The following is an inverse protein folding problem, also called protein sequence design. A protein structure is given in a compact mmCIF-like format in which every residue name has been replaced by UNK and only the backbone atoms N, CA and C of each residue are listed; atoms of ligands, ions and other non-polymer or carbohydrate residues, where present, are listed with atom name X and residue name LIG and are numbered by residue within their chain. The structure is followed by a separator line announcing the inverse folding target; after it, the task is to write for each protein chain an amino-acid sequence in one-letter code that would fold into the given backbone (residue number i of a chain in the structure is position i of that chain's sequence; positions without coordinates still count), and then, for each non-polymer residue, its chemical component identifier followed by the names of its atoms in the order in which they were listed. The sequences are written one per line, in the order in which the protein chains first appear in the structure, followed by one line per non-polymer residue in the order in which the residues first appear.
data_IF_578003008287
#
_entry.id   IF_578003008287
#
_cell.length_a   1.000
_cell.length_b   1.000
_cell.length_c   1.000
_cell.angle_alpha   90.00
_cell.angle_beta   90.00
_cell.angle_gamma   90.00
#
_symmetry.space_group_name_H-M   'P 1'
#
loop_
_entity.id
_entity.type
_entity.pdbx_description
1 polymer ?
#
# COMPACT_ATOMS: atom_id res chain seq x y z
N UNK A 1 -11.75 11.70 31.85
CA UNK A 1 -10.57 11.01 32.83
C UNK A 1 -9.00 11.93 32.18
N UNK A 2 -8.16 12.69 32.31
CA UNK A 2 -6.90 12.77 31.57
C UNK A 2 -5.82 11.76 32.37
N UNK A 3 -5.37 11.27 31.19
CA UNK A 3 -3.77 10.13 31.15
C UNK A 3 -2.78 11.17 31.10
N UNK A 4 -1.69 10.97 31.73
CA UNK A 4 -0.55 11.61 31.32
C UNK A 4 0.10 11.18 30.00
N UNK A 5 0.79 11.84 29.36
CA UNK A 5 1.67 11.16 28.61
C UNK A 5 2.60 9.86 28.74
N UNK A 6 3.18 10.21 29.39
CA UNK A 6 3.85 8.97 29.95
C UNK A 6 3.09 7.52 30.17
N UNK A 7 1.71 7.76 30.71
CA UNK A 7 0.81 7.11 31.03
C UNK A 7 0.75 6.01 29.41
N UNK A 8 0.29 7.49 28.82
CA UNK A 8 -0.38 6.61 27.57
C UNK A 8 0.58 6.01 26.58
N UNK A 9 1.95 6.88 26.30
CA UNK A 9 2.86 5.56 26.12
C UNK A 9 2.90 4.29 26.51
N UNK A 10 3.15 4.01 27.47
CA UNK A 10 3.09 2.52 28.03
C UNK A 10 2.07 2.02 27.88
N UNK A 11 0.81 2.62 28.06
CA UNK A 11 -0.34 2.19 27.40
C UNK A 11 -0.52 1.80 25.87
N UNK A 12 0.30 2.85 24.87
CA UNK A 12 0.33 2.48 23.73
C UNK A 12 1.32 1.13 23.21
N UNK A 13 2.39 1.04 24.42
CA UNK A 13 3.66 0.23 23.94
C UNK A 13 2.96 -1.40 24.09
N UNK A 14 2.27 -1.32 25.30
CA UNK A 14 1.29 -2.09 26.14
C UNK A 14 0.30 -3.19 24.76
N UNK A 15 -0.18 -2.00 24.08
CA UNK A 15 -1.43 -2.43 23.22
C UNK A 15 -0.50 -2.87 22.05
N UNK A 16 0.71 -2.26 21.51
CA UNK A 16 1.24 -3.07 20.38
C UNK A 16 1.96 -4.46 20.73
N UNK A 17 1.96 -4.44 21.72
CA UNK A 17 3.00 -6.15 21.98
C UNK A 17 1.90 -6.99 21.58
N UNK A 18 0.53 -6.23 22.67
CA UNK A 18 -0.34 -7.90 23.05
C UNK A 18 -1.66 -7.16 22.84
N UNK A 19 -2.03 -6.15 22.14
CA UNK A 19 -3.32 -5.68 21.54
C UNK A 19 -4.11 -5.61 22.56
N UNK A 20 -5.48 -5.86 22.42
CA UNK A 20 -6.61 -5.40 23.34
C UNK A 20 -6.54 -6.47 24.39
N UNK A 21 -6.32 -7.91 24.36
CA UNK A 21 -5.75 -8.56 25.32
C UNK A 21 -5.07 -7.94 26.54
N UNK A 22 -3.76 -7.42 26.59
CA UNK A 22 -3.30 -6.96 28.11
C UNK A 22 -4.36 -5.71 28.50
N UNK A 23 -5.14 -4.70 27.49
CA UNK A 23 -6.14 -3.81 28.29
C UNK A 23 -7.19 -5.02 28.84
N UNK A 24 -7.81 -6.09 27.97
CA UNK A 24 -8.81 -5.91 29.14
C UNK A 24 -8.48 -6.99 30.35
N UNK A 25 -7.03 -8.09 30.35
CA UNK A 25 -6.60 -8.06 31.25
C UNK A 25 -6.39 -7.52 32.66
N UNK A 26 -5.93 -6.19 32.46
CA UNK A 26 -5.34 -4.89 32.94
C UNK A 26 -6.82 -3.92 33.77
N UNK A 27 -7.67 -3.91 32.64
CA UNK A 27 -9.36 -3.54 33.01
C UNK A 27 -9.97 -4.61 34.18
N UNK A 28 -9.55 -5.62 34.31
CA UNK A 28 -10.27 -6.67 34.98
C UNK A 28 -11.50 -6.97 33.93
N UNK A 29 -12.25 -7.77 34.85
CA UNK A 29 -13.60 -8.32 34.31
C UNK A 29 -15.19 -7.39 34.65
N UNK A 30 -14.74 -6.38 32.83
CA UNK A 30 -16.15 -5.58 33.03
C UNK A 30 -17.34 -6.14 32.74
N UNK A 31 -17.99 -6.23 33.59
CA UNK A 31 -19.18 -7.13 33.56
C UNK A 31 -20.29 -6.50 32.56
N UNK A 32 -19.57 -6.28 31.20
CA UNK A 32 -20.44 -6.14 30.18
C UNK A 32 -20.93 -7.37 29.34
N UNK A 33 -22.17 -8.20 29.51
CA UNK A 33 -22.88 -9.17 29.33
C UNK A 33 -23.64 -10.34 30.02
N UNK A 34 -22.65 -10.25 31.22
CA UNK A 34 -23.14 -11.34 32.27
C UNK A 34 -25.05 -11.41 32.10
N UNK A 35 -25.49 -12.17 31.83
CA UNK A 35 -27.00 -12.34 31.71
C UNK A 35 -27.63 -13.21 33.00
N UNK A 36 -27.40 -12.27 34.09
CA UNK A 36 -27.90 -12.63 35.61
C UNK A 36 -29.49 -13.10 35.69
N UNK A 37 -30.48 -13.97 35.57
CA UNK A 37 -32.11 -13.87 35.56
C UNK A 37 -32.76 -13.22 34.28
N UNK A 38 -32.07 -13.96 33.38
CA UNK A 38 -33.07 -13.22 32.15
C UNK A 38 -33.24 -12.16 31.80
N UNK A 39 -32.47 -10.91 32.53
CA UNK A 39 -32.80 -9.66 32.43
C UNK A 39 -31.15 -8.97 31.98
N UNK A 40 -31.23 -8.12 31.14
CA UNK A 40 -29.96 -7.73 30.69
C UNK A 40 -29.81 -6.29 31.54
N UNK A 41 -29.02 -6.70 32.66
CA UNK A 41 -28.56 -5.48 33.61
C UNK A 41 -27.40 -5.15 32.83
N UNK A 42 -26.39 -4.28 32.65
CA UNK A 42 -25.31 -3.49 32.79
C UNK A 42 -24.97 -3.68 34.20
N UNK A 43 -24.17 -4.56 34.30
CA UNK A 43 -23.17 -4.77 35.27
C UNK A 43 -22.20 -3.88 35.87
N UNK A 44 -23.23 -3.04 36.74
CA UNK A 44 -22.19 -1.70 37.44
C UNK A 44 -20.87 -2.42 38.47
N UNK A 45 -19.79 -2.63 38.15
CA UNK A 45 -18.92 -2.58 39.47
C UNK A 45 -18.72 -1.56 39.77
N UNK A 46 -18.87 -1.94 41.64
CA UNK A 46 -18.44 -0.66 42.33
C UNK A 46 -17.33 -0.58 42.34
N UNK A 47 -16.63 0.82 42.07
CA UNK A 47 -15.08 1.30 42.15
C UNK A 47 -14.63 0.86 43.71
N UNK A 48 -15.68 0.76 44.83
CA UNK A 48 -15.28 1.09 45.99
C UNK A 48 -14.53 -0.43 46.35
N UNK A 49 -15.41 -1.21 45.68
CA UNK A 49 -14.71 -3.10 45.63
C UNK A 49 -13.29 -3.58 45.32
N UNK A 50 -12.33 -2.36 44.81
CA UNK A 50 -11.53 -2.72 43.86
C UNK A 50 -10.09 -2.16 44.43
N UNK A 51 -9.16 -3.09 44.85
CA UNK A 51 -7.80 -2.84 44.99
C UNK A 51 -6.39 -1.94 43.62
N UNK A 52 -7.60 -1.95 42.67
CA UNK A 52 -6.81 -1.27 41.54
C UNK A 52 -6.88 -0.21 41.51
N UNK A 53 -5.85 0.84 41.78
CA UNK A 53 -5.37 2.29 41.92
C UNK A 53 -4.93 2.65 40.85
N UNK A 54 -5.01 2.22 39.35
CA UNK A 54 -4.67 2.61 38.38
C UNK A 54 -5.56 2.97 37.27
N UNK A 55 -6.13 4.06 36.37
CA UNK A 55 -7.07 3.61 35.39
C UNK A 55 -6.67 3.20 33.83
N UNK A 56 -6.97 2.71 33.57
CA UNK A 56 -6.77 1.77 32.23
C UNK A 56 -7.72 2.34 30.99
N UNK A 57 -6.54 3.02 30.02
CA UNK A 57 -7.65 3.19 29.26
C UNK A 57 -8.19 2.28 28.16
N UNK A 58 -9.40 3.42 27.54
CA UNK A 58 -9.89 2.60 26.52
C UNK A 58 -9.71 2.24 25.34
N UNK A 59 -9.50 1.06 24.55
CA UNK A 59 -8.79 0.57 23.32
C UNK A 59 -8.87 1.97 22.44
N UNK A 60 -10.36 2.96 22.18
CA UNK A 60 -10.32 3.93 21.18
C UNK A 60 -8.93 5.22 21.89
N UNK A 61 -9.19 5.33 23.24
CA UNK A 61 -8.18 6.34 23.87
C UNK A 61 -6.67 5.80 23.61
N UNK A 62 -6.28 4.63 23.49
CA UNK A 62 -5.21 4.14 23.26
C UNK A 62 -4.76 4.85 21.57
N UNK A 63 -5.87 3.68 20.84
CA UNK A 63 -5.76 4.04 19.61
C UNK A 63 -5.47 5.38 19.06
N UNK A 64 -6.18 6.39 19.20
CA UNK A 64 -5.92 7.75 19.11
C UNK A 64 -4.76 8.53 19.63
N UNK A 65 -4.25 7.82 20.60
CA UNK A 65 -3.13 8.56 21.25
C UNK A 65 -1.76 7.98 20.09
N UNK A 66 -1.02 9.13 19.66
CA UNK A 66 -0.06 9.64 18.55
C UNK A 66 0.74 10.08 19.44
N UNK A 67 1.47 9.04 19.94
CA UNK A 67 2.84 9.52 20.99
C UNK A 67 4.41 9.87 20.60
N UNK A 68 3.80 9.59 18.82
CA UNK A 68 5.61 9.70 17.85
C UNK A 68 5.26 11.45 17.90
N UNK A 69 6.15 12.10 17.94
CA UNK A 69 6.59 13.51 17.07
C UNK A 69 7.41 12.66 15.59
N UNK A 70 7.27 11.19 15.53
CA UNK A 70 7.69 11.10 14.06
C UNK A 70 6.06 10.97 13.40
N UNK A 71 6.30 11.39 12.10
CA UNK A 71 5.19 11.42 11.30
C UNK A 71 5.10 10.41 10.85
N UNK A 72 4.82 9.12 10.94
CA UNK A 72 4.78 7.70 10.23
C UNK A 72 3.36 7.87 9.33
N UNK A 73 3.79 7.69 8.03
CA UNK A 73 2.26 8.41 6.84
C UNK A 73 2.00 7.04 7.14
N UNK A 74 0.79 7.03 6.95
CA UNK A 74 -0.94 6.05 6.60
C UNK A 74 -0.79 5.15 6.14
N UNK A 75 0.23 5.63 4.85
CA UNK A 75 0.28 5.13 3.89
C UNK A 75 1.96 5.00 2.99
N UNK A 76 2.45 3.44 2.96
CA UNK A 76 3.49 3.68 2.71
C UNK A 76 3.70 3.32 1.19
N UNK A 77 4.29 3.82 0.42
CA UNK A 77 3.77 3.66 -1.08
C UNK A 77 4.65 2.39 -1.90
N UNK A 78 4.48 1.23 -2.21
CA UNK A 78 5.33 0.30 -2.84
C UNK A 78 6.88 0.64 -3.70
N UNK A 79 7.32 -0.03 -3.09
CA UNK A 79 8.76 0.51 -3.12
C UNK A 79 10.13 0.90 -3.00
N UNK A 80 10.80 1.90 -2.93
CA UNK A 80 12.15 2.07 -2.55
C UNK A 80 11.56 3.02 -1.27
N UNK A 81 11.79 2.53 0.09
CA UNK A 81 11.55 3.53 1.21
C UNK A 81 12.87 4.30 1.50
N UNK A 82 13.16 5.72 0.34
CA UNK A 82 13.58 6.66 0.64
C UNK A 82 14.23 7.22 2.01
N UNK A 83 13.04 7.22 2.46
CA UNK A 83 13.57 7.96 3.92
C UNK A 83 14.18 7.22 4.78
N UNK A 84 13.80 6.05 4.73
CA UNK A 84 14.54 4.73 5.58
C UNK A 84 16.18 4.73 5.35
N UNK A 85 16.51 4.95 3.67
CA UNK A 85 17.64 5.30 3.20
C UNK A 85 18.31 6.73 3.58
N UNK A 86 17.98 7.40 3.29
CA UNK A 86 18.48 8.74 4.10
C UNK A 86 18.55 8.99 5.18
N UNK A 87 17.91 8.19 6.47
CA UNK A 87 17.94 8.22 7.46
C UNK A 87 19.76 7.43 8.11
N UNK A 88 20.24 6.45 6.99
CA UNK A 88 21.01 5.74 7.11
C UNK A 88 22.60 6.64 7.12
N UNK A 89 24.07 6.36 7.80
CA UNK A 89 25.12 7.38 7.53
C UNK A 89 25.72 6.51 6.25
N UNK A 90 26.53 7.63 5.39
CA UNK A 90 27.16 6.73 4.34
C UNK A 90 28.34 6.64 4.18
N UNK A 91 28.79 6.47 5.58
CA UNK A 91 30.17 5.86 5.29
C UNK A 91 30.33 4.14 5.66
N UNK A 92 29.48 3.50 5.97
CA UNK A 92 29.45 2.40 6.13
C UNK A 92 29.14 1.48 5.49
N UNK A 93 29.48 0.31 5.83
CA UNK A 93 29.53 -0.70 4.48
C UNK A 93 28.32 -1.36 4.86
N UNK A 94 27.20 -1.74 3.63
CA UNK A 94 25.84 -2.66 4.18
C UNK A 94 25.51 -3.50 3.66
N UNK A 95 25.10 -4.74 3.94
CA UNK A 95 24.74 -5.78 3.38
C UNK A 95 23.48 -5.87 3.18
N UNK A 96 23.34 -5.53 1.55
CA UNK A 96 21.52 -6.06 1.32
C UNK A 96 20.72 -7.06 1.69
N UNK A 97 20.10 -7.88 2.19
CA UNK A 97 19.60 -9.10 2.08
C UNK A 97 18.07 -8.52 2.25
N UNK A 98 17.79 -9.50 0.90
CA UNK A 98 16.16 -9.37 0.59
C UNK A 98 15.60 -11.31 0.76
N UNK A 99 14.41 -11.04 1.45
CA UNK A 99 13.68 -12.39 1.19
C UNK A 99 12.55 -11.99 1.43
N UNK A 100 11.72 -12.91 0.15
CA UNK A 100 9.88 -12.54 -0.09
C UNK A 100 9.40 -13.73 0.70
N UNK A 101 8.10 -12.63 1.26
CA UNK A 101 7.02 -13.59 1.66
C UNK A 101 6.21 -13.74 1.08
N UNK A 102 5.61 -14.51 1.15
CA UNK A 102 4.35 -15.18 0.32
C UNK A 102 3.14 -14.11 1.19
N UNK A 103 2.37 -13.46 0.24
CA UNK A 103 1.15 -13.23 0.77
C UNK A 103 -0.30 -13.86 0.21
N UNK A 104 -1.29 -13.82 0.80
CA UNK A 104 -2.21 -13.93 -0.09
C UNK A 104 -3.27 -13.02 -0.60
N UNK A 105 -3.92 -13.34 -1.74
CA UNK A 105 -4.00 -12.36 -2.38
C UNK A 105 -4.94 -11.79 -1.79
N UNK A 106 -5.19 -10.23 -1.12
CA UNK A 106 -6.26 -9.08 -0.58
C UNK A 106 -7.25 -9.12 -1.47
N UNK A 107 -9.00 -9.86 -1.09
CA UNK A 107 -9.81 -9.75 -2.00
C UNK A 107 -10.50 -8.53 -1.84
N UNK A 108 -10.21 -7.45 -1.89
CA UNK A 108 -10.69 -6.44 -1.47
C UNK A 108 -10.30 -4.60 -2.04
N UNK A 109 -11.30 -3.85 -2.72
CA UNK A 109 -11.70 -2.60 -3.45
C UNK A 109 -10.34 -1.41 -2.16
N UNK A 110 -10.12 -1.81 -0.82
CA UNK A 110 -9.86 -0.94 -0.22
C UNK A 110 -8.45 -0.82 0.42
N UNK A 111 -8.00 -2.70 0.62
CA UNK A 111 -7.48 -3.21 1.09
C UNK A 111 -6.56 -4.73 0.74
N UNK A 112 -5.87 -4.67 -0.19
CA UNK A 112 -5.06 -5.43 -0.67
C UNK A 112 -3.59 -4.84 0.00
N UNK A 113 -3.26 -6.55 0.98
CA UNK A 113 -1.84 -6.18 2.12
C UNK A 113 -0.99 -5.80 1.31
N UNK A 114 -0.80 -5.51 -0.18
CA UNK A 114 0.63 -4.97 -1.14
C UNK A 114 0.12 -4.41 -1.97
N UNK A 115 0.19 -3.46 -2.75
CA UNK A 115 0.03 -3.33 -4.64
C UNK A 115 1.45 -3.80 -4.79
N UNK A 116 1.68 -5.13 -5.49
CA UNK A 116 2.91 -5.68 -6.06
C UNK A 116 3.03 -5.17 -7.02
N UNK A 117 1.93 -4.74 -7.81
CA UNK A 117 2.26 -3.80 -9.16
C UNK A 117 2.68 -2.39 -9.21
N UNK A 118 3.83 -2.24 -8.62
CA UNK A 118 4.58 -1.87 -8.60
C UNK A 118 4.74 -0.47 -8.84
N UNK A 119 4.98 0.65 -8.03
CA UNK A 119 5.42 1.50 -8.49
C UNK A 119 6.70 2.30 -9.30
N UNK A 120 6.57 2.40 -10.86
CA UNK A 120 7.30 2.11 -11.59
C UNK A 120 6.75 2.31 -13.33
N UNK A 121 5.08 2.36 -13.10
CA UNK A 121 4.88 2.86 -14.41
C UNK A 121 4.91 4.23 -14.42
N UNK A 122 5.71 4.76 -14.91
CA UNK A 122 5.92 6.39 -14.54
C UNK A 122 5.25 7.23 -15.47
N UNK A 123 4.47 6.66 -16.48
CA UNK A 123 3.26 7.46 -17.31
C UNK A 123 2.26 7.05 -16.27
N UNK A 124 1.38 7.99 -16.06
CA UNK A 124 0.33 7.87 -15.68
C UNK A 124 -0.93 7.69 -16.78
N UNK A 125 -2.03 6.84 -16.77
CA UNK A 125 -2.79 6.43 -18.01
C UNK A 125 -3.01 7.59 -18.68
N UNK A 126 -3.69 9.03 -18.10
CA UNK A 126 -3.26 10.16 -19.40
C UNK A 126 -2.57 10.48 -20.08
N UNK A 127 -1.34 10.62 -19.50
CA UNK A 127 -0.10 10.59 -20.11
C UNK A 127 0.46 9.46 -21.72
N UNK A 128 0.27 8.97 -20.92
CA UNK A 128 -0.15 7.51 -22.28
C UNK A 128 -1.23 7.29 -23.38
N UNK A 129 -2.31 7.86 -22.85
CA UNK A 129 -3.20 8.51 -23.36
C UNK A 129 -2.55 9.30 -24.85
N UNK A 130 -2.02 10.59 -24.01
CA UNK A 130 -1.59 11.60 -24.83
C UNK A 130 -0.36 11.58 -25.79
N UNK A 131 0.55 10.54 -25.42
CA UNK A 131 1.48 10.13 -26.51
C UNK A 131 0.62 9.32 -27.47
N UNK A 132 0.43 8.37 -27.08
CA UNK A 132 -0.54 7.70 -28.35
C UNK A 132 -1.43 8.50 -29.31
N UNK A 133 -1.80 9.34 -29.01
CA UNK A 133 -2.68 10.02 -29.53
C UNK A 133 -1.23 11.48 -30.50
N UNK A 134 -0.85 11.60 -29.90
CA UNK A 134 0.92 12.23 -30.67
C UNK A 134 1.10 11.08 -31.78
N UNK A 135 1.34 9.96 -31.37
CA UNK A 135 1.85 8.74 -32.12
C UNK A 135 1.45 8.88 -33.58
N UNK A 136 -0.11 8.85 -33.28
CA UNK A 136 -1.37 8.70 -34.58
C UNK A 136 -1.13 9.74 -35.19
N UNK A 137 -1.44 11.11 -34.27
CA UNK A 137 -1.25 11.79 -35.50
C UNK A 137 0.07 11.99 -36.38
N UNK A 138 1.12 11.94 -35.77
CA UNK A 138 2.19 11.94 -36.41
C UNK A 138 1.96 11.13 -37.62
N UNK A 139 1.83 9.90 -37.80
CA UNK A 139 1.35 8.86 -38.46
C UNK A 139 0.59 9.62 -39.50
N UNK A 140 -0.49 10.10 -38.85
CA UNK A 140 -1.53 10.55 -39.73
C UNK A 140 -1.26 11.78 -40.66
N UNK A 141 -0.87 13.06 -40.10
CA UNK A 141 -0.48 14.06 -40.62
C UNK A 141 0.87 13.45 -41.88
N UNK A 142 1.85 12.55 -41.89
CA UNK A 142 2.58 12.54 -42.78
C UNK A 142 1.94 11.26 -43.74
N UNK A 143 1.10 10.93 -43.49
CA UNK A 143 0.33 10.50 -44.70
C UNK A 143 -0.32 11.17 -45.94
N UNK A 144 -0.77 12.73 -44.83
CA UNK A 144 -1.90 13.24 -45.58
C UNK A 144 -1.10 14.54 -46.38
N UNK A 145 0.34 14.44 -45.64
CA UNK A 145 1.16 15.93 -46.63
C UNK A 145 2.02 14.86 -46.89
N UNK A 146 1.87 13.52 -47.13
CA UNK A 146 3.08 12.75 -48.20
C UNK A 146 3.03 12.79 -49.56
N UNK A 147 2.11 14.17 -50.54
CA UNK A 147 2.48 14.20 -51.62
C UNK A 147 3.00 15.78 -51.72
N UNK A 148 3.22 16.14 -50.50
CA UNK A 148 3.59 17.81 -50.91
C UNK A 148 4.87 18.00 -50.41
N UNK A 149 5.16 16.79 -48.89
CA UNK A 149 6.69 16.73 -48.69
C UNK A 149 8.17 16.15 -49.51
N UNK A 150 9.32 17.12 -49.36
CA UNK A 150 10.27 16.87 -50.27
C UNK A 150 10.91 15.80 -49.88
N UNK A 151 11.64 15.07 -50.56
CA UNK A 151 12.10 13.58 -50.52
C UNK A 151 13.68 13.39 -49.42
N UNK A 152 14.05 14.70 -48.44
CA UNK A 152 14.22 14.27 -47.32
C UNK A 152 13.40 14.27 -46.38
N UNK A 153 12.74 15.27 -46.29
CA UNK A 153 11.60 15.15 -45.22
C UNK A 153 10.58 13.46 -45.25
N UNK A 154 10.24 13.21 -46.58
CA UNK A 154 10.07 11.95 -46.56
C UNK A 154 10.95 10.95 -45.84
N UNK A 155 12.37 10.68 -45.98
CA UNK A 155 13.32 10.14 -45.53
C UNK A 155 13.33 10.12 -43.86
N UNK A 156 13.15 11.55 -43.48
CA UNK A 156 12.72 11.89 -42.02
C UNK A 156 12.02 11.12 -41.58
N UNK A 157 11.01 11.24 -41.92
CA UNK A 157 9.39 11.11 -40.99
C UNK A 157 9.63 9.65 -41.14
N UNK A 158 9.07 8.93 -42.14
CA UNK A 158 9.89 7.39 -41.88
C UNK A 158 10.40 6.95 -41.02
N UNK A 159 12.17 7.39 -40.69
CA UNK A 159 12.47 6.90 -39.68
C UNK A 159 12.00 7.27 -38.42
N UNK A 160 11.63 8.15 -38.33
CA UNK A 160 10.75 8.61 -36.92
C UNK A 160 9.32 7.98 -36.80
N UNK A 161 8.36 7.07 -38.21
CA UNK A 161 7.69 6.15 -37.76
C UNK A 161 7.96 4.90 -37.36
N UNK A 162 9.22 4.70 -38.09
CA UNK A 162 10.23 3.34 -37.83
C UNK A 162 10.27 3.24 -36.50
N UNK A 163 10.50 4.00 -36.11
CA UNK A 163 10.80 4.53 -34.57
C UNK A 163 9.75 4.31 -33.04
N UNK A 164 8.79 4.63 -34.02
CA UNK A 164 7.29 4.63 -33.34
C UNK A 164 6.75 3.33 -33.06
N UNK A 165 6.62 2.77 -34.01
CA UNK A 165 6.28 1.41 -34.15
C UNK A 165 6.76 0.59 -33.66
N UNK A 166 8.43 0.59 -34.00
CA UNK A 166 9.53 -0.25 -33.03
C UNK A 166 8.95 -0.68 -31.51
N UNK A 167 9.20 0.64 -30.93
CA UNK A 167 8.90 1.17 -29.45
C UNK A 167 7.30 0.52 -29.08
N UNK A 168 6.50 0.41 -29.81
CA UNK A 168 5.12 0.25 -29.52
C UNK A 168 5.14 -1.02 -29.71
N UNK A 169 5.60 -2.10 -31.10
CA UNK A 169 6.15 -3.40 -30.56
C UNK A 169 6.75 -4.03 -29.57
N UNK A 170 7.72 -3.18 -28.97
CA UNK A 170 8.77 -3.60 -28.18
C UNK A 170 7.48 -3.43 -26.68
N UNK A 171 6.57 -2.54 -26.50
CA UNK A 171 6.12 -2.37 -25.09
C UNK A 171 4.65 -3.26 -25.40
N UNK A 172 4.16 -4.01 -26.38
CA UNK A 172 2.90 -4.43 -26.46
C UNK A 172 3.78 -6.50 -26.37
N UNK A 173 5.08 -6.23 -26.41
CA UNK A 173 5.72 -7.74 -26.51
C UNK A 173 6.27 -7.81 -25.06
N UNK A 174 5.90 -6.90 -24.31
CA UNK A 174 6.79 -6.74 -22.60
C UNK A 174 5.10 -6.75 -21.55
N UNK A 175 3.83 -6.60 -22.14
CA UNK A 175 2.92 -6.46 -22.00
C UNK A 175 2.27 -7.74 -22.24
N UNK A 176 2.50 -8.36 -23.09
CA UNK A 176 1.92 -9.65 -23.44
C UNK A 176 2.67 -10.57 -22.61
N UNK A 177 3.86 -10.63 -22.77
CA UNK A 177 4.95 -11.57 -21.71
C UNK A 177 4.44 -11.24 -19.82
N UNK A 178 3.78 -10.26 -19.60
CA UNK A 178 3.18 -9.82 -18.06
C UNK A 178 2.21 -10.59 -18.27
N UNK A 179 0.97 -10.28 -19.28
CA UNK A 179 -0.39 -11.19 -19.20
C UNK A 179 -0.18 -12.34 -19.20
N UNK A 180 0.64 -13.28 -20.50
CA UNK A 180 1.34 -14.36 -20.20
C UNK A 180 1.68 -15.05 -19.09
N UNK A 181 2.66 -14.32 -17.85
CA UNK A 181 2.91 -14.99 -17.13
C UNK A 181 1.99 -14.77 -15.55
N UNK A 182 1.28 -13.75 -15.79
CA UNK A 182 0.03 -13.86 -14.66
C UNK A 182 -0.83 -14.61 -14.94
N UNK A 183 -1.51 -15.08 -16.00
CA UNK A 183 -2.53 -15.79 -16.64
C UNK A 183 -1.98 -17.46 -16.34
N UNK A 184 -0.57 -17.92 -16.54
CA UNK A 184 0.61 -18.84 -15.99
C UNK A 184 0.49 -19.09 -14.49
N UNK A 185 0.07 -18.05 -13.84
CA UNK A 185 0.25 -18.22 -12.56
C UNK A 185 -1.14 -18.64 -11.98
N UNK A 186 -2.36 -18.10 -12.52
CA UNK A 186 -3.68 -18.30 -12.37
C UNK A 186 -3.90 -19.18 -12.59
N UNK A 187 -3.56 -20.28 -13.64
CA UNK A 187 -4.03 -21.37 -13.92
C UNK A 187 -3.13 -22.59 -12.94
N UNK A 188 -2.06 -21.95 -12.59
CA UNK A 188 -1.12 -23.11 -11.22
C UNK A 188 -1.72 -22.86 -10.35
N UNK A 189 -2.25 -21.92 -9.40
CA UNK A 189 -3.25 -21.24 -8.20
C UNK A 189 -5.12 -21.98 -9.10
N UNK A 190 -4.97 -21.96 -9.76
CA UNK A 190 -6.69 -22.65 -10.24
C UNK A 190 -7.26 -24.03 -9.45
N UNK A 191 -5.70 -24.59 -9.75
CA UNK A 191 -6.08 -26.51 -9.24
C UNK A 191 -5.76 -27.03 -10.85
N UNK A 192 -5.72 -28.39 -11.50
CA UNK A 192 -6.30 -28.87 -12.48
C UNK A 192 -7.49 -29.65 -11.59
N UNK A 193 -8.64 -29.21 -12.17
CA UNK A 193 -9.67 -29.60 -12.22
C UNK A 193 -9.62 -31.55 -12.14
#
# INVERSE_FOLDING_TARGET
MFYSDQCMRFWKVLYRLFHGKALRFMQGVKSSGQILNKSTSRGQFDPQDTNINFAVPDIKTVNNYESCTIDIPKQIQPGLIEQAIQMKPKTDTYVLSVDGKKLAPGLTKDNGDIDLFGYGMEDSIQKLRLRLKTEKDVITSTRDDWSTMSPAEKCQKLQDIVLIISYRIKDLRLLFMKQKLALSKFHKEAGDD
#
